data_IF_962062784271
#
_entry.id   IF_962062784271
#
_cell.length_a   1.000
_cell.length_b   1.000
_cell.length_c   1.000
_cell.angle_alpha   90.00
_cell.angle_beta   90.00
_cell.angle_gamma   90.00
#
_symmetry.space_group_name_H-M   'P 1'
#
loop_
_entity.id
_entity.type
_entity.pdbx_description
1 polymer ?
#
# COMPACT_ATOMS: atom_id res chain seq x y z
N UNK A 1 -20.32 10.56 -14.53
CA UNK A 1 -19.71 10.58 -14.82
C UNK A 1 -18.57 11.41 -13.12
N UNK A 2 -19.18 12.16 -13.03
CA UNK A 2 -18.40 13.16 -11.83
C UNK A 2 -18.44 12.27 -10.55
N UNK A 3 -19.15 11.33 -9.87
CA UNK A 3 -18.90 10.38 -8.90
C UNK A 3 -17.50 9.81 -8.92
N UNK A 4 -17.70 9.02 -10.59
CA UNK A 4 -16.78 8.36 -10.21
C UNK A 4 -15.47 8.76 -10.62
N UNK A 5 -15.31 10.02 -11.36
CA UNK A 5 -13.81 10.64 -11.24
C UNK A 5 -13.51 11.36 -10.09
N UNK A 6 -14.80 11.87 -9.22
CA UNK A 6 -14.49 12.23 -7.41
C UNK A 6 -13.70 10.88 -6.94
N UNK A 7 -14.28 10.02 -7.00
CA UNK A 7 -13.97 8.50 -6.42
C UNK A 7 -12.37 8.24 -6.61
N UNK A 8 -12.27 8.09 -8.14
CA UNK A 8 -10.61 7.95 -8.32
C UNK A 8 -10.31 8.65 -8.31
N UNK A 9 -10.18 10.16 -7.91
CA UNK A 9 -9.84 11.03 -7.42
C UNK A 9 -9.29 11.29 -6.10
N UNK A 10 -9.91 10.70 -5.41
CA UNK A 10 -9.95 10.43 -3.65
C UNK A 10 -8.63 9.12 -3.05
N UNK A 11 -9.25 7.51 -4.11
CA UNK A 11 -8.38 6.80 -3.94
C UNK A 11 -6.74 7.06 -4.46
N UNK A 12 -6.67 7.91 -6.01
CA UNK A 12 -5.49 8.12 -6.12
C UNK A 12 -5.02 9.53 -5.59
N UNK A 13 -5.44 10.17 -4.35
CA UNK A 13 -4.96 11.19 -3.56
C UNK A 13 -4.39 10.02 -2.28
N UNK A 14 -4.50 8.91 -2.28
CA UNK A 14 -4.12 8.05 -0.85
C UNK A 14 -2.99 7.29 -1.64
N UNK A 15 -3.20 7.12 -2.84
CA UNK A 15 -1.84 6.37 -3.69
C UNK A 15 -0.82 7.32 -3.67
N UNK A 16 -1.11 8.56 -4.12
CA UNK A 16 -0.15 9.44 -4.30
C UNK A 16 0.38 10.53 -3.06
N UNK A 17 0.52 9.60 -1.69
CA UNK A 17 0.73 10.54 -0.41
C UNK A 17 2.06 9.91 -0.68
N UNK A 18 3.02 11.12 0.18
CA UNK A 18 4.00 11.39 0.09
C UNK A 18 4.47 10.77 1.17
N UNK A 19 3.81 9.59 1.80
CA UNK A 19 4.10 9.24 3.28
C UNK A 19 2.77 7.95 3.18
N UNK A 20 3.78 6.40 3.57
CA UNK A 20 3.59 5.21 3.50
C UNK A 20 2.19 5.76 4.15
N UNK A 21 0.94 4.46 3.42
CA UNK A 21 -0.26 4.72 4.24
C UNK A 21 -0.70 3.32 4.15
N UNK A 22 -1.17 2.84 5.65
CA UNK A 22 -1.33 0.99 6.20
C UNK A 22 -3.18 1.63 6.37
N UNK A 23 -3.73 0.42 5.47
CA UNK A 23 -5.16 -0.04 5.17
C UNK A 23 -5.53 -1.14 6.53
N UNK A 24 -6.37 -0.52 8.05
CA UNK A 24 -6.12 -1.56 8.50
C UNK A 24 -7.92 -2.31 8.11
N UNK A 25 -7.89 -3.58 7.24
CA UNK A 25 -9.16 -3.71 7.40
C UNK A 25 -9.91 -4.83 7.78
N UNK A 26 -11.16 -4.50 8.31
CA UNK A 26 -12.32 -5.22 9.64
C UNK A 26 -13.76 -5.20 9.05
N UNK A 27 -14.31 -6.63 9.52
CA UNK A 27 -15.46 -6.48 8.62
C UNK A 27 -15.48 -6.57 7.30
N UNK A 28 -16.65 -5.36 6.90
CA UNK A 28 -17.05 -5.62 5.04
C UNK A 28 -15.87 -4.58 4.18
N UNK A 29 -15.46 -5.06 3.11
CA UNK A 29 -14.60 -4.26 2.63
C UNK A 29 -14.66 -4.60 1.33
N UNK A 30 -15.75 -4.38 0.88
CA UNK A 30 -16.56 -4.46 -0.41
C UNK A 30 -16.65 -3.34 -1.56
N UNK A 31 -16.29 -3.90 -2.65
CA UNK A 31 -16.42 -2.80 -3.93
C UNK A 31 -15.59 -2.02 -3.95
N UNK A 32 -15.86 -0.50 -3.81
CA UNK A 32 -14.94 0.58 -3.29
C UNK A 32 -14.11 0.81 -2.03
N UNK A 33 -14.84 -0.22 -1.39
CA UNK A 33 -13.55 -0.21 -0.28
C UNK A 33 -12.19 -1.23 -0.62
N UNK A 34 -13.12 -2.41 -1.50
CA UNK A 34 -11.79 -2.88 -1.39
C UNK A 34 -11.16 -2.57 -2.56
N UNK A 35 -11.51 -1.17 -3.39
CA UNK A 35 -10.21 -0.21 -4.08
C UNK A 35 -10.08 0.81 -3.64
N UNK A 36 -10.31 1.03 -2.79
CA UNK A 36 -10.07 2.15 -1.94
C UNK A 36 -8.30 1.32 -1.25
N UNK A 37 -8.81 0.30 -0.64
CA UNK A 37 -7.48 -0.34 -0.09
C UNK A 37 -6.36 -0.87 -0.57
N UNK A 38 -6.94 -1.40 -2.39
CA UNK A 38 -5.88 -0.95 -3.29
C UNK A 38 -5.21 -0.11 -3.54
N UNK A 39 -5.00 1.22 -3.39
CA UNK A 39 -4.55 2.05 -3.27
C UNK A 39 -3.56 2.56 -2.03
N UNK A 40 -3.64 2.30 -1.07
CA UNK A 40 -2.79 2.14 0.28
C UNK A 40 -1.47 1.13 0.01
N UNK A 41 -0.15 1.50 0.56
CA UNK A 41 0.77 0.91 0.25
C UNK A 41 0.65 -0.34 1.03
N UNK A 42 0.30 -0.47 2.32
CA UNK A 42 0.35 -2.05 3.19
C UNK A 42 -1.03 -2.20 3.63
N UNK A 43 -1.44 -3.17 3.50
CA UNK A 43 -2.92 -4.01 3.97
C UNK A 43 -2.61 -4.72 5.22
N UNK A 44 -3.23 -4.80 6.05
CA UNK A 44 -3.45 -5.65 7.26
C UNK A 44 -4.67 -6.03 7.61
N UNK A 45 -5.45 -6.89 7.84
CA UNK A 45 -6.57 -7.31 7.88
C UNK A 45 -7.02 -8.33 9.54
N UNK A 46 -7.98 -8.43 9.49
CA UNK A 46 -8.68 -9.10 10.48
C UNK A 46 -8.74 -10.89 9.79
N UNK A 47 -8.46 -12.20 9.74
CA UNK A 47 -9.16 -13.49 9.76
C UNK A 47 -10.02 -13.44 9.01
N UNK A 48 -11.12 -12.82 9.40
CA UNK A 48 -13.03 -13.38 9.31
C UNK A 48 -12.98 -11.79 8.51
N UNK A 49 -12.17 -11.07 8.13
CA UNK A 49 -12.57 -9.75 6.99
C UNK A 49 -12.95 -10.17 5.72
N UNK A 50 -14.18 -9.74 5.54
CA UNK A 50 -14.68 -9.83 4.27
C UNK A 50 -14.39 -8.99 3.41
N UNK A 51 -13.91 -9.56 1.97
CA UNK A 51 -13.51 -8.89 0.37
C UNK A 51 -14.21 -9.23 -0.71
N UNK A 52 -14.68 -8.15 -1.48
CA UNK A 52 -15.34 -8.71 -2.46
C UNK A 52 -14.53 -7.79 -3.69
N UNK A 53 -14.45 -8.10 -4.88
CA UNK A 53 -14.78 -7.29 -6.25
C UNK A 53 -16.05 -7.34 -6.80
N UNK A 54 -17.29 -7.03 -6.42
CA UNK A 54 -18.72 -7.78 -6.51
C UNK A 54 -19.20 -6.64 -7.35
N UNK A 55 -18.61 -6.06 -8.21
CA UNK A 55 -19.63 -5.05 -9.08
C UNK A 55 -19.84 -5.76 -10.35
N UNK A 56 -19.67 -6.83 -10.51
CA UNK A 56 -20.13 -7.69 -11.27
C UNK A 56 -21.26 -8.45 -11.39
N UNK A 57 -21.81 -8.39 -9.87
CA UNK A 57 -22.63 -9.30 -9.58
C UNK A 57 -23.89 -8.15 -9.46
N UNK A 58 -23.48 -6.63 -9.75
CA UNK A 58 -24.25 -5.78 -10.15
C UNK A 58 -24.82 -5.16 -10.97
N UNK A 59 -23.95 -5.69 -12.18
CA UNK A 59 -24.19 -5.47 -13.69
C UNK A 59 -23.30 -4.20 -14.11
N UNK A 60 -22.18 -3.96 -13.31
CA UNK A 60 -21.36 -3.34 -13.73
C UNK A 60 -19.87 -3.40 -13.38
N UNK A 61 -18.92 -3.06 -14.43
CA UNK A 61 -17.73 -2.90 -14.39
C UNK A 61 -17.18 -2.36 -12.67
N UNK A 62 -16.37 -2.79 -12.15
CA UNK A 62 -15.42 -1.54 -11.16
C UNK A 62 -14.48 -0.71 -11.98
N UNK A 63 -15.00 0.73 -11.41
CA UNK A 63 -14.64 1.80 -12.28
C UNK A 63 -13.54 2.50 -11.38
N UNK A 64 -13.31 2.01 -9.79
CA UNK A 64 -12.97 2.84 -9.17
C UNK A 64 -11.41 2.69 -8.76
N UNK A 65 -10.85 1.65 -9.82
CA UNK A 65 -9.50 1.13 -9.53
C UNK A 65 -8.55 0.63 -8.98
N UNK A 66 -9.52 -0.56 -8.35
CA UNK A 66 -9.31 -2.44 -8.04
C UNK A 66 -8.27 -2.88 -9.07
N UNK A 67 -9.17 -2.91 -10.50
CA UNK A 67 -8.87 -3.19 -11.96
C UNK A 67 -7.66 -2.85 -12.28
N UNK A 68 -7.07 -1.62 -11.67
CA UNK A 68 -6.14 -1.02 -12.31
C UNK A 68 -4.90 -1.13 -11.47
N UNK A 69 -5.31 -1.22 -9.75
CA UNK A 69 -3.97 -1.27 -8.96
C UNK A 69 -3.75 -2.88 -8.73
N UNK A 70 -4.77 -3.51 -8.15
CA UNK A 70 -4.73 -4.96 -7.85
C UNK A 70 -3.89 -5.96 -8.70
N UNK A 71 -3.62 -5.67 -10.15
CA UNK A 71 -2.66 -6.59 -11.18
C UNK A 71 -1.21 -6.42 -10.58
N UNK A 72 -0.82 -5.78 -9.55
CA UNK A 72 0.70 -5.32 -9.74
C UNK A 72 0.30 -5.95 -7.71
N UNK A 73 -0.59 -6.28 -7.24
CA UNK A 73 -0.83 -6.91 -5.65
C UNK A 73 -1.01 -8.35 -5.44
N UNK A 74 -1.63 -8.84 -6.67
CA UNK A 74 -2.06 -10.47 -6.61
C UNK A 74 -1.76 -10.55 -8.33
N UNK A 75 -1.97 -12.38 -7.83
CA UNK A 75 -1.84 -12.96 -9.46
C UNK A 75 -2.87 -12.41 -10.58
N UNK A 76 -2.61 -12.43 -11.77
CA UNK A 76 -4.01 -12.22 -12.85
C UNK A 76 -4.98 -13.29 -13.28
N UNK A 77 -4.32 -14.42 -12.35
CA UNK A 77 -5.65 -15.57 -12.08
C UNK A 77 -6.45 -15.31 -10.89
N UNK A 78 -5.55 -15.34 -9.87
CA UNK A 78 -7.08 -14.68 -8.83
C UNK A 78 -7.91 -14.00 -8.97
N UNK A 79 -6.88 -12.59 -9.59
CA UNK A 79 -7.85 -11.12 -9.89
C UNK A 79 -8.97 -11.45 -10.54
N UNK A 80 -8.80 -12.07 -12.25
CA UNK A 80 -9.43 -12.58 -12.66
C UNK A 80 -10.63 -13.69 -12.42
N UNK A 81 -10.48 -14.13 -11.57
CA UNK A 81 -11.66 -15.41 -10.76
C UNK A 81 -12.31 -14.61 -10.15
N UNK A 82 -11.85 -13.52 -9.03
CA UNK A 82 -12.41 -12.37 -8.26
C UNK A 82 -12.98 -11.81 -8.88
N UNK A 83 -12.72 -10.89 -10.17
CA UNK A 83 -13.39 -10.11 -10.66
C UNK A 83 -14.92 -10.35 -11.25
N UNK A 84 -14.30 -11.86 -11.82
CA UNK A 84 -15.32 -12.33 -12.91
C UNK A 84 -16.41 -13.23 -12.19
N UNK A 85 -16.75 -13.78 -10.71
CA UNK A 85 -17.50 -14.28 -9.97
C UNK A 85 -17.88 -13.04 -8.87
N UNK A 86 -17.33 -12.41 -8.50
CA UNK A 86 -17.46 -11.41 -7.66
C UNK A 86 -17.99 -11.82 -5.84
N UNK A 87 -17.47 -13.57 -6.44
CA UNK A 87 -17.25 -13.94 -4.75
C UNK A 87 -16.83 -12.76 -3.77
N UNK A 88 -16.94 -13.36 -2.37
CA UNK A 88 -16.66 -12.49 -1.00
C UNK A 88 -15.30 -13.83 -0.66
N UNK A 89 -14.02 -13.32 -0.47
CA UNK A 89 -13.07 -14.13 0.30
C UNK A 89 -13.06 -12.95 1.82
N UNK A 90 -12.39 -14.14 2.31
CA UNK A 90 -12.08 -13.84 3.58
C UNK A 90 -10.80 -13.17 3.64
N UNK A 91 -10.59 -12.36 5.33
CA UNK A 91 -8.64 -12.21 5.22
C UNK A 91 -7.64 -13.48 5.20
N UNK A 92 -8.31 -14.97 5.60
CA UNK A 92 -7.20 -16.18 5.58
C UNK A 92 -6.96 -16.13 3.75
N UNK A 93 -7.64 -15.77 2.71
CA UNK A 93 -7.89 -16.09 1.74
C UNK A 93 -6.97 -14.65 1.00
N UNK A 94 -7.32 -13.73 1.30
CA UNK A 94 -6.54 -12.43 1.00
C UNK A 94 -4.88 -12.59 1.25
N UNK A 95 -4.91 -13.16 2.53
CA UNK A 95 -3.37 -13.24 2.98
C UNK A 95 -2.71 -14.39 2.09
N UNK A 96 -3.05 -15.52 1.39
CA UNK A 96 -2.71 -16.57 0.63
C UNK A 96 -2.39 -16.03 -0.75
N UNK A 97 -3.59 -15.05 -1.22
CA UNK A 97 -3.31 -14.94 -2.38
C UNK A 97 -2.21 -13.27 -2.58
N UNK A 98 -2.05 -13.10 -1.46
CA UNK A 98 -0.81 -11.66 -1.37
C UNK A 98 -1.98 -10.47 -1.27
N UNK A 99 -2.69 -11.02 -1.00
CA UNK A 99 -3.59 -9.32 -0.79
C UNK A 99 -3.39 -7.98 0.22
N UNK A 100 -3.16 -8.72 1.80
CA UNK A 100 -2.83 -8.40 2.83
C UNK A 100 -1.51 -8.80 3.12
N UNK A 101 -1.07 -7.52 3.96
CA UNK A 101 0.56 -7.93 4.17
C UNK A 101 0.39 -9.04 5.51
N UNK A 102 -0.18 -9.03 5.90
CA UNK A 102 -0.51 -10.18 7.49
C UNK A 102 -2.38 -9.76 7.75
N UNK A 103 -2.43 -11.03 8.60
CA UNK A 103 -3.86 -11.37 9.26
C UNK A 103 -3.83 -11.69 10.78
N UNK A 104 -5.04 -10.95 11.55
CA UNK A 104 -5.14 -11.30 13.03
C UNK A 104 -6.09 -11.69 13.29
N UNK A 105 -6.03 -12.03 14.81
CA UNK A 105 -7.49 -12.80 14.92
C UNK A 105 -8.59 -11.92 15.55
N UNK A 106 -8.22 -10.69 15.77
CA UNK A 106 -8.90 -9.72 16.74
C UNK A 106 -8.56 -8.41 16.14
N UNK A 107 -10.10 -7.26 16.11
CA UNK A 107 -9.78 -5.80 15.41
C UNK A 107 -8.62 -4.91 16.41
N UNK A 108 -8.80 -5.74 17.91
CA UNK A 108 -7.63 -5.27 18.48
C UNK A 108 -6.17 -5.39 18.60
N UNK A 109 -5.89 -6.67 18.39
CA UNK A 109 -4.53 -6.85 17.41
C UNK A 109 -3.95 -6.42 16.57
N UNK A 110 -5.26 -6.31 15.68
CA UNK A 110 -4.78 -5.47 13.77
C UNK A 110 -4.23 -3.97 14.68
N UNK A 111 -5.53 -3.51 15.60
CA UNK A 111 -4.67 -1.87 15.90
C UNK A 111 -3.45 -2.00 16.50
N UNK A 112 -3.00 -2.78 17.06
CA UNK A 112 -2.05 -2.58 18.14
C UNK A 112 -0.84 -2.96 16.63
N UNK A 113 -1.10 -3.99 16.28
CA UNK A 113 -0.11 -4.23 14.60
C UNK A 113 0.02 -3.15 14.06
N UNK A 114 -1.24 -2.42 13.84
CA UNK A 114 -0.92 -1.11 12.60
C UNK A 114 -0.51 0.13 13.29
N UNK A 115 -0.29 0.64 14.30
CA UNK A 115 0.36 1.53 15.19
C UNK A 115 1.90 1.20 15.41
N UNK A 116 2.24 -0.32 15.56
CA UNK A 116 3.29 -0.31 15.94
C UNK A 116 4.11 -0.26 14.43
N UNK A 117 3.51 -0.99 13.13
CA UNK A 117 4.09 -0.91 12.44
C UNK A 117 4.18 0.83 11.42
N UNK A 118 3.52 1.24 12.20
CA UNK A 118 3.43 3.15 11.66
C UNK A 118 4.64 3.50 12.34
N UNK A 119 4.47 3.40 13.88
CA UNK A 119 5.78 3.84 14.69
C UNK A 119 7.11 3.16 14.13
N UNK A 120 7.28 1.89 13.59
CA UNK A 120 8.68 1.91 13.22
C UNK A 120 9.01 2.30 12.30
N UNK A 121 8.27 2.50 10.94
CA UNK A 121 8.25 3.27 9.74
C UNK A 121 8.49 5.02 10.04
N UNK A 122 7.58 5.03 11.05
CA UNK A 122 8.42 6.88 11.74
C UNK A 122 9.05 6.75 12.47
N UNK A 123 10.10 6.14 12.53
CA UNK A 123 11.41 6.07 13.17
C UNK A 123 12.59 6.48 12.33
N UNK A 124 12.23 6.09 11.18
CA UNK A 124 13.10 6.52 10.15
C UNK A 124 12.87 7.86 9.82
N UNK A 125 13.76 8.27 9.01
CA UNK A 125 13.97 9.76 8.26
C UNK A 125 12.61 9.69 7.31
N UNK A 126 11.56 10.70 7.86
CA UNK A 126 10.38 11.12 7.21
C UNK A 126 10.91 11.19 5.54
N UNK A 127 12.06 12.24 4.72
CA UNK A 127 12.35 12.70 4.26
C UNK A 127 12.29 11.15 2.67
N UNK A 128 13.26 10.30 3.26
CA UNK A 128 13.91 9.65 3.02
C UNK A 128 13.08 7.88 2.88
N UNK A 129 12.23 7.88 4.02
CA UNK A 129 10.60 7.17 3.54
C UNK A 129 9.32 7.26 1.99
N UNK A 130 9.59 9.08 2.35
CA UNK A 130 8.74 9.47 1.41
C UNK A 130 9.22 9.39 -0.51
N UNK A 131 10.90 9.71 -0.44
CA UNK A 131 11.63 9.46 -1.30
C UNK A 131 11.53 7.81 -1.53
N UNK A 132 11.87 7.24 -0.46
CA UNK A 132 11.14 5.63 -1.09
C UNK A 132 10.66 5.02 -1.41
N UNK A 133 9.21 5.52 -1.06
CA UNK A 133 8.06 5.43 -1.49
C UNK A 133 7.65 5.70 -3.06
N UNK A 134 8.09 7.27 -3.16
CA UNK A 134 8.29 8.16 -4.97
C UNK A 134 9.38 7.18 -5.68
N UNK A 135 10.37 6.65 -5.13
CA UNK A 135 10.81 5.93 -6.21
C UNK A 135 10.25 4.44 -6.89
N UNK A 136 9.95 3.72 -5.70
CA UNK A 136 9.20 2.38 -5.86
C UNK A 136 7.55 2.38 -6.87
N UNK A 137 6.86 4.15 -6.75
CA UNK A 137 5.85 4.11 -7.30
C UNK A 137 6.29 4.19 -8.84
N UNK A 138 7.19 4.80 -8.71
CA UNK A 138 7.85 5.72 -10.23
C UNK A 138 8.51 4.09 -10.90
N UNK A 139 9.25 3.39 -10.15
CA UNK A 139 9.73 2.51 -11.11
C UNK A 139 8.39 0.84 -11.07
N UNK A 140 7.44 1.16 -10.71
CA UNK A 140 6.33 0.23 -11.62
C UNK A 140 6.11 0.28 -13.05
N UNK A 141 6.49 1.55 -13.78
CA UNK A 141 5.67 1.92 -15.18
C UNK A 141 7.01 2.31 -15.87
N UNK A 142 8.38 2.04 -15.40
CA UNK A 142 9.56 2.16 -15.73
C UNK A 142 10.64 0.92 -16.28
N UNK A 143 11.31 0.80 -17.10
CA UNK A 143 12.16 -0.92 -16.89
C UNK A 143 13.51 -0.84 -16.09
N UNK A 144 13.89 -1.64 -15.80
CA UNK A 144 14.87 -1.67 -14.79
C UNK A 144 15.77 -0.92 -14.85
N UNK A 145 16.39 -0.61 -16.46
CA UNK A 145 17.05 0.38 -16.19
C UNK A 145 17.02 1.87 -16.20
N UNK A 146 15.63 2.04 -16.39
CA UNK A 146 15.23 3.75 -16.30
C UNK A 146 14.85 3.55 -14.75
N UNK A 147 14.40 2.84 -14.32
CA UNK A 147 14.13 2.92 -12.76
C UNK A 147 15.36 3.15 -11.94
N UNK A 148 16.60 2.49 -12.37
CA UNK A 148 17.91 2.69 -11.82
C UNK A 148 18.48 3.81 -12.10
N UNK A 149 18.20 4.33 -13.48
CA UNK A 149 18.48 6.19 -13.59
C UNK A 149 17.94 7.21 -12.59
N UNK A 150 16.34 6.28 -12.51
CA UNK A 150 15.96 7.65 -11.75
C UNK A 150 15.99 7.52 -10.12
N UNK A 151 16.44 6.37 -9.87
CA UNK A 151 16.46 6.55 -8.02
C UNK A 151 18.13 6.73 -8.25
N UNK A 152 19.15 6.85 -9.08
CA UNK A 152 20.54 7.54 -8.99
C UNK A 152 20.37 9.01 -9.35
N UNK A 153 19.41 9.75 -9.94
CA UNK A 153 18.99 10.78 -10.05
C UNK A 153 18.40 11.31 -8.95
N UNK A 154 17.60 10.73 -8.01
CA UNK A 154 16.94 11.32 -7.08
C UNK A 154 18.34 10.94 -5.67
N UNK A 155 19.22 10.11 -5.70
CA UNK A 155 19.82 10.36 -5.02
C UNK A 155 21.14 11.17 -4.70
N UNK A 156 21.24 11.76 -6.02
CA UNK A 156 22.10 12.89 -6.46
C UNK A 156 21.52 14.20 -5.49
N UNK A 157 20.27 14.51 -5.98
CA UNK A 157 20.02 15.55 -5.29
C UNK A 157 19.83 15.30 -3.61
N UNK A 158 19.86 14.33 -3.14
CA UNK A 158 19.31 13.88 -1.55
C UNK A 158 20.17 13.46 -0.72
N UNK A 159 21.37 12.69 -1.33
CA UNK A 159 22.34 11.46 -0.77
C UNK A 159 23.53 12.61 0.41
N UNK A 160 24.02 13.59 0.22
CA UNK A 160 24.62 14.70 1.56
C UNK A 160 23.43 15.16 2.10
N UNK A 161 22.95 14.91 3.18
CA UNK A 161 21.72 14.97 3.58
C UNK A 161 22.44 15.17 5.72
N UNK A 162 21.80 16.15 6.61
CA UNK A 162 22.05 15.63 7.80
C UNK A 162 21.41 14.23 8.25
N UNK A 163 20.37 13.94 7.73
CA UNK A 163 19.70 12.48 7.96
C UNK A 163 20.68 11.31 7.71
N UNK A 164 21.36 11.54 6.24
CA UNK A 164 22.35 10.12 6.15
C UNK A 164 23.36 10.72 7.47
N UNK A 165 23.95 12.02 7.94
CA UNK A 165 24.97 12.30 8.92
C UNK A 165 24.57 11.59 9.80
N UNK A 166 23.35 11.67 10.30
CA UNK A 166 22.58 11.19 11.54
C UNK A 166 22.47 9.86 11.80
N UNK A 167 22.27 9.12 10.65
CA UNK A 167 22.25 7.61 10.43
C UNK A 167 23.42 6.97 10.61
N UNK A 168 24.46 7.53 9.86
CA UNK A 168 25.70 6.73 9.87
C UNK A 168 26.32 7.20 10.78
N UNK A 169 26.22 8.18 11.87
CA UNK A 169 26.51 8.19 13.11
C UNK A 169 25.86 7.87 14.02
N UNK A 170 24.81 7.71 14.49
CA UNK A 170 24.24 6.60 15.16
C UNK A 170 24.70 5.39 15.05
N UNK A 171 24.91 4.97 13.62
CA UNK A 171 25.25 3.29 13.27
C UNK A 171 26.65 2.95 14.16
N UNK A 172 27.32 4.03 14.21
CA UNK A 172 28.91 3.73 14.80
C UNK A 172 28.77 4.43 16.32
N UNK A 173 28.02 4.63 17.12
CA UNK A 173 27.78 4.73 18.05
C UNK A 173 26.76 4.04 19.08
N UNK A 174 26.23 3.16 18.32
CA UNK A 174 24.59 1.88 18.14
C UNK A 174 24.16 2.63 19.32
N UNK A 175 23.63 3.37 18.93
CA UNK A 175 22.33 4.16 19.27
C UNK A 175 21.31 4.15 18.50
N UNK A 176 19.71 4.18 18.17
CA UNK A 176 18.88 4.86 17.39
C UNK A 176 19.17 6.06 16.79
N UNK A 177 18.99 5.78 15.62
CA UNK A 177 19.21 7.56 14.96
C UNK A 177 18.03 8.42 15.52
N UNK A 178 18.40 10.05 15.57
CA UNK A 178 16.82 11.07 15.55
C UNK A 178 17.09 12.12 14.86
N UNK A 179 16.23 11.12 13.95
CA UNK A 179 15.85 12.61 12.80
C UNK A 179 14.75 13.28 12.81
N UNK A 180 15.10 14.27 12.02
CA UNK A 180 14.30 15.78 12.30
C UNK A 180 13.30 16.01 11.62
#
# INVERSE_FOLDING_TARGET
MKLIDDMQGSFTTIANSNVPVIALAHGFCIGGATSMISACDIRLSTKDAKFSIGETKLGLVADVGALQRMPNIISKGDLRELAFTGRHFDGQHADKIRFVNAVYDSVEELHEAGIKLAEEIASNSRHIVGGTKNVLDKGEDLTTDQALDYVRLWNTSYLISEDLKEGVTAFFEKRDPDFK
#
